data_IF_330360017443
#
_entry.id   IF_330360017443
#
_cell.length_a   1.000
_cell.length_b   1.000
_cell.length_c   1.000
_cell.angle_alpha   90.00
_cell.angle_beta   90.00
_cell.angle_gamma   90.00
#
_symmetry.space_group_name_H-M   'P 1'
#
loop_
_entity.id
_entity.type
_entity.pdbx_description
1 polymer ?
#
# COMPACT_ATOMS: atom_id res chain seq x y z
N UNK A 1 28.29 10.78 25.32
CA UNK A 1 27.31 10.71 26.03
C UNK A 1 26.69 10.50 25.83
N UNK A 2 25.93 9.21 25.86
CA UNK A 2 24.22 9.10 24.67
C UNK A 2 24.11 8.88 23.40
N UNK A 3 24.15 7.90 22.30
CA UNK A 3 23.64 7.61 21.38
C UNK A 3 22.35 7.86 21.32
N UNK A 4 21.94 8.58 20.67
CA UNK A 4 20.52 8.49 20.15
C UNK A 4 20.24 7.88 18.77
N UNK A 5 20.61 6.53 18.74
CA UNK A 5 20.00 5.72 17.52
C UNK A 5 18.51 5.16 18.27
N UNK A 6 17.44 5.32 17.37
CA UNK A 6 16.52 4.82 16.51
C UNK A 6 15.19 5.67 15.97
N UNK A 7 15.09 5.71 15.17
CA UNK A 7 13.58 5.77 14.87
C UNK A 7 14.14 5.38 12.88
N UNK A 8 14.26 4.05 12.90
CA UNK A 8 13.63 3.31 11.49
C UNK A 8 12.40 2.71 12.24
N UNK A 9 11.42 3.39 12.11
CA UNK A 9 10.06 3.01 12.26
C UNK A 9 9.21 2.15 11.13
N UNK A 10 10.62 0.79 11.06
CA UNK A 10 9.71 -0.57 9.96
C UNK A 10 9.08 -1.08 10.98
N UNK A 11 8.07 -1.06 10.99
CA UNK A 11 7.01 -1.67 12.13
C UNK A 11 7.35 -2.65 12.34
N UNK A 12 8.01 -3.30 13.59
CA UNK A 12 8.44 -4.78 13.97
C UNK A 12 6.89 -6.09 13.61
N UNK A 13 6.04 -5.19 13.27
CA UNK A 13 5.20 -6.12 12.27
C UNK A 13 5.72 -6.73 11.04
N UNK A 14 6.85 -6.23 10.25
CA UNK A 14 6.75 -6.49 8.83
C UNK A 14 7.91 -7.70 8.79
N UNK A 15 8.75 -7.72 9.70
CA UNK A 15 10.08 -8.77 9.87
C UNK A 15 8.84 -10.47 10.16
N UNK A 16 7.67 -10.40 10.14
CA UNK A 16 7.06 -11.76 9.97
C UNK A 16 5.66 -11.65 8.80
N UNK A 17 6.03 -11.12 7.96
CA UNK A 17 5.71 -11.29 6.48
C UNK A 17 6.61 -11.94 6.08
N UNK A 18 5.70 -13.10 5.30
CA UNK A 18 5.89 -14.06 4.46
C UNK A 18 5.65 -13.95 3.05
N UNK A 19 4.80 -13.54 2.76
CA UNK A 19 4.34 -12.54 1.62
C UNK A 19 3.62 -11.98 1.28
N UNK A 20 3.95 -10.77 0.34
CA UNK A 20 2.99 -9.92 -0.03
C UNK A 20 2.55 -9.21 -1.06
N UNK A 21 1.57 -9.08 -1.36
CA UNK A 21 1.17 -8.31 -2.52
C UNK A 21 0.14 -7.31 -2.37
N UNK A 22 0.82 -6.08 -3.49
CA UNK A 22 0.15 -4.94 -3.67
C UNK A 22 -0.77 -4.56 -4.72
N UNK A 23 -1.62 -3.89 -4.66
CA UNK A 23 -2.58 -3.74 -5.87
C UNK A 23 -2.83 -2.08 -5.89
N UNK A 24 -2.69 -1.59 -6.95
CA UNK A 24 -2.75 -0.36 -7.10
C UNK A 24 -4.05 0.13 -8.08
N UNK A 25 -5.22 0.94 -7.50
CA UNK A 25 -6.64 1.08 -8.06
C UNK A 25 -6.83 2.43 -7.42
N UNK A 26 -6.80 3.10 -8.66
CA UNK A 26 -6.23 4.69 -8.64
C UNK A 26 -6.17 5.82 -7.11
N UNK A 27 -7.12 6.13 -6.43
CA UNK A 27 -6.27 6.60 -5.36
C UNK A 27 -6.19 5.95 -3.74
N UNK A 28 -6.15 4.48 -4.09
CA UNK A 28 -6.26 3.61 -3.08
C UNK A 28 -5.20 2.40 -3.63
N UNK A 29 -4.65 1.55 -2.73
CA UNK A 29 -4.04 0.59 -2.58
C UNK A 29 -4.42 -0.59 -1.48
N UNK A 30 -4.20 -1.81 -1.79
CA UNK A 30 -4.90 -2.33 -1.70
C UNK A 30 -3.33 -3.36 -0.85
N UNK A 31 -3.03 -3.53 0.57
CA UNK A 31 -1.99 -4.71 0.52
C UNK A 31 -2.24 -5.90 0.93
N UNK A 32 -2.12 -7.20 0.55
CA UNK A 32 -2.47 -8.20 0.82
C UNK A 32 -1.10 -9.21 1.54
N UNK A 33 -0.80 -9.06 2.61
CA UNK A 33 -0.14 -9.64 3.40
C UNK A 33 -0.54 -10.82 4.09
N UNK A 34 0.20 -11.90 3.60
CA UNK A 34 0.34 -13.51 4.21
C UNK A 34 1.36 -13.47 5.79
N UNK A 35 0.96 -12.96 6.68
CA UNK A 35 2.29 -12.84 8.23
C UNK A 35 1.83 -14.25 8.96
N UNK A 36 2.91 -14.85 9.71
CA UNK A 36 3.00 -15.59 10.64
C UNK A 36 3.24 -15.50 12.06
N UNK A 37 2.05 -15.91 12.99
CA UNK A 37 2.16 -15.71 13.96
C UNK A 37 2.99 -16.39 14.98
N UNK A 38 3.34 -16.30 16.34
CA UNK A 38 4.57 -17.34 17.24
C UNK A 38 4.80 -18.54 17.09
N UNK A 39 3.55 -18.95 16.81
CA UNK A 39 3.03 -20.66 16.72
C UNK A 39 3.41 -21.22 15.18
N UNK A 40 3.88 -19.85 14.36
CA UNK A 40 4.10 -20.60 13.37
C UNK A 40 2.41 -20.71 12.13
N UNK A 41 1.96 -20.23 12.87
CA UNK A 41 0.26 -20.45 12.04
C UNK A 41 -0.12 -19.08 11.04
N UNK A 42 -0.20 -19.24 10.01
CA UNK A 42 -0.14 -18.40 8.64
C UNK A 42 -1.69 -17.70 8.92
N UNK A 43 -1.76 -16.01 9.17
CA UNK A 43 -2.94 -15.63 8.40
C UNK A 43 -3.07 -14.52 7.78
N UNK A 44 -4.11 -13.53 7.04
CA UNK A 44 -4.22 -13.04 6.16
C UNK A 44 -4.08 -11.21 6.89
N UNK A 45 -3.51 -10.59 6.24
CA UNK A 45 -3.70 -9.00 6.58
C UNK A 45 -3.92 -7.92 5.35
N UNK A 46 -5.50 -7.74 5.00
CA UNK A 46 -5.80 -6.86 3.89
C UNK A 46 -6.06 -5.76 4.92
N UNK A 47 -5.12 -4.61 4.04
CA UNK A 47 -5.18 -3.44 4.27
C UNK A 47 -5.66 -2.62 2.58
N UNK A 48 -6.30 -1.71 3.02
CA UNK A 48 -6.48 -0.40 2.39
C UNK A 48 -5.96 0.73 2.75
N UNK A 49 -4.95 1.33 1.75
CA UNK A 49 -4.53 2.49 2.05
C UNK A 49 -5.43 3.56 0.79
N UNK A 50 -6.18 4.33 1.53
CA UNK A 50 -6.65 5.84 0.51
C UNK A 50 -5.84 6.50 0.75
N UNK A 51 -5.34 7.66 -0.37
CA UNK A 51 -4.49 9.15 -0.71
C UNK A 51 -6.41 10.06 -0.27
N UNK A 52 -6.08 11.16 0.40
CA UNK A 52 -6.51 11.51 1.08
C UNK A 52 -5.97 12.83 0.75
N UNK A 53 -6.71 14.19 -0.08
CA UNK A 53 -6.04 15.23 -0.26
C UNK A 53 -6.98 16.23 0.64
N UNK A 54 -6.29 17.23 1.66
CA UNK A 54 -7.37 18.57 2.37
C UNK A 54 -6.64 19.55 1.92
N UNK A 55 -7.45 20.50 1.73
CA UNK A 55 -7.09 21.87 1.11
C UNK A 55 -7.37 22.27 -0.43
N UNK A 56 -7.20 23.40 -0.64
CA UNK A 56 -7.79 23.92 -1.98
C UNK A 56 -5.80 24.49 -2.56
N UNK A 57 -5.49 24.52 -3.96
CA UNK A 57 -4.88 25.32 -4.12
C UNK A 57 -3.26 24.46 -3.08
N UNK A 58 -2.07 25.84 -3.03
CA UNK A 58 -1.06 25.33 -2.57
C UNK A 58 -0.92 25.13 -1.34
N UNK A 59 -1.85 24.92 -0.19
CA UNK A 59 -1.79 24.69 0.36
C UNK A 59 -2.52 22.72 0.71
N UNK A 60 -2.70 22.42 -0.45
CA UNK A 60 -3.03 21.00 -0.18
C UNK A 60 -2.23 20.10 0.83
N UNK A 61 -2.60 19.38 2.00
CA UNK A 61 -2.29 18.57 2.91
C UNK A 61 -2.47 17.00 2.15
N UNK A 62 -1.56 16.41 1.77
CA UNK A 62 -1.64 14.95 1.90
C UNK A 62 -1.34 14.11 2.67
N UNK A 63 -2.55 13.30 2.40
CA UNK A 63 -2.56 12.32 4.27
C UNK A 63 -3.20 11.15 3.37
N UNK A 64 -3.00 9.78 4.39
CA UNK A 64 -3.39 8.14 3.83
C UNK A 64 -4.42 7.97 5.17
N UNK A 65 -5.40 7.45 4.74
CA UNK A 65 -6.30 6.70 5.43
C UNK A 65 -6.16 5.58 5.59
N UNK A 66 -6.04 4.82 6.22
CA UNK A 66 -5.83 2.60 6.36
C UNK A 66 -6.65 2.16 7.05
N UNK A 67 -7.06 1.41 6.53
CA UNK A 67 -8.32 -0.04 6.76
C UNK A 67 -7.67 -1.26 6.34
N UNK A 68 -7.61 -1.70 7.60
CA UNK A 68 -6.74 -3.11 8.43
C UNK A 68 -7.50 -4.08 8.88
N UNK A 69 -8.23 -5.19 8.12
CA UNK A 69 -8.60 -6.80 8.41
C UNK A 69 -7.27 -7.45 8.82
N UNK A 70 -7.67 -8.61 9.52
CA UNK A 70 -7.45 -9.68 9.75
C UNK A 70 -8.33 -10.95 9.60
N UNK A 71 -7.97 -11.33 8.39
CA UNK A 71 -7.99 -12.98 8.37
C UNK A 71 -7.66 -14.15 9.06
N UNK A 72 -8.21 -15.56 9.45
CA UNK A 72 -7.44 -15.96 9.87
C UNK A 72 -7.74 -17.82 8.87
N UNK A 73 -7.17 -18.47 9.32
CA UNK A 73 -7.37 -19.92 8.30
C UNK A 73 -8.36 -20.54 8.11
N UNK A 74 -9.13 -20.35 9.56
CA UNK A 74 -10.27 -21.55 9.90
C UNK A 74 -11.59 -20.59 8.75
N UNK A 75 -11.84 -19.43 8.88
CA UNK A 75 -12.37 -18.15 8.53
C UNK A 75 -12.78 -17.97 7.00
N UNK A 76 -11.37 -18.38 6.09
CA UNK A 76 -10.86 -18.27 4.76
C UNK A 76 -11.83 -18.64 3.83
N UNK A 77 -12.63 -19.75 3.77
CA UNK A 77 -14.03 -20.31 3.30
C UNK A 77 -15.11 -20.00 3.13
N UNK A 78 -15.46 -18.98 4.63
CA UNK A 78 -16.60 -18.57 4.62
C UNK A 78 -16.77 -17.23 4.22
N UNK A 79 -15.48 -16.54 4.66
CA UNK A 79 -14.88 -14.93 4.28
C UNK A 79 -15.09 -15.14 2.38
N UNK A 80 -14.58 -15.52 1.65
CA UNK A 80 -14.64 -15.98 0.02
C UNK A 80 -15.57 -16.14 -0.55
N UNK A 81 -16.77 -17.15 0.51
CA UNK A 81 -17.83 -17.31 -0.44
C UNK A 81 -18.64 -16.02 0.04
N UNK A 82 -18.24 -15.51 1.07
CA UNK A 82 -19.56 -14.26 1.08
C UNK A 82 -18.90 -13.05 0.25
N UNK A 83 -17.66 -12.81 0.03
CA UNK A 83 -16.93 -11.92 -0.37
C UNK A 83 -17.73 -12.18 -2.20
N UNK A 84 -16.67 -13.28 -2.59
CA UNK A 84 -18.01 -13.73 -4.08
C UNK A 84 -18.98 -13.28 -4.48
N UNK A 85 -20.01 -13.83 -2.98
CA UNK A 85 -21.63 -13.35 -3.61
C UNK A 85 -21.85 -12.10 -3.30
N UNK A 86 -20.76 -11.51 -2.85
CA UNK A 86 -21.66 -9.28 -2.25
C UNK A 86 -20.79 -8.92 -4.08
N UNK A 87 -19.57 -9.50 -4.46
CA UNK A 87 -19.36 -9.11 -5.53
C UNK A 87 -20.26 -9.69 -6.42
N UNK A 88 -20.87 -10.71 -7.21
CA UNK A 88 -21.52 -10.86 -7.91
C UNK A 88 -23.04 -10.64 -7.85
N UNK A 89 -23.56 -10.10 -7.09
CA UNK A 89 -24.80 -9.42 -6.36
C UNK A 89 -24.50 -7.80 -6.97
N UNK A 90 -23.03 -7.07 -6.57
CA UNK A 90 -22.74 -5.80 -7.71
C UNK A 90 -22.97 -5.96 -9.11
N UNK A 91 -22.35 -7.01 -9.98
CA UNK A 91 -22.38 -7.38 -11.19
C UNK A 91 -23.15 -7.02 -11.88
N UNK A 92 -24.49 -8.17 -11.18
CA UNK A 92 -25.68 -8.06 -12.00
C UNK A 92 -26.95 -7.05 -11.57
N UNK A 93 -26.30 -6.45 -10.65
CA UNK A 93 -27.11 -5.42 -10.66
C UNK A 93 -26.74 -3.57 -11.15
N UNK A 94 -25.70 -3.54 -11.71
CA UNK A 94 -24.72 -2.08 -12.05
C UNK A 94 -24.49 -3.14 -13.20
N UNK A 95 -25.15 -2.37 -14.60
CA UNK A 95 -24.21 -2.35 -15.65
C UNK A 95 -22.81 -1.19 -15.37
N UNK A 96 -21.94 -1.63 -15.62
CA UNK A 96 -20.50 -1.15 -15.43
C UNK A 96 -20.57 0.05 -16.80
N UNK A 97 -21.02 0.82 -16.48
CA UNK A 97 -20.00 2.11 -17.80
C UNK A 97 -18.58 2.19 -16.70
N UNK A 98 -17.67 1.92 -17.69
CA UNK A 98 -15.88 1.95 -17.93
C UNK A 98 -15.87 3.27 -17.54
N UNK A 99 -16.09 4.41 -16.71
CA UNK A 99 -15.30 5.77 -17.51
C UNK A 99 -13.93 5.90 -17.04
N UNK A 100 -13.69 5.78 -18.38
CA UNK A 100 -11.97 6.22 -18.77
C UNK A 100 -10.92 6.47 -18.05
N UNK A 101 -9.75 6.28 -17.96
CA UNK A 101 -8.30 7.02 -17.46
C UNK A 101 -8.63 8.15 -18.13
N UNK A 102 -8.46 9.17 -17.28
CA UNK A 102 -7.70 10.22 -17.99
C UNK A 102 -6.26 10.25 -17.24
N UNK A 103 -5.50 9.35 -18.69
CA UNK A 103 -4.17 9.29 -18.38
C UNK A 103 -3.60 10.91 -18.55
N UNK A 104 -2.75 11.39 -17.25
CA UNK A 104 -1.89 13.43 -17.75
C UNK A 104 -1.08 12.39 -17.91
N UNK A 105 -0.59 12.41 -19.30
CA UNK A 105 0.82 11.87 -19.98
C UNK A 105 1.79 13.35 -19.85
N UNK A 106 2.64 12.69 -19.04
CA UNK A 106 4.23 13.65 -18.73
C UNK A 106 4.97 12.86 -19.78
N UNK A 107 5.70 13.26 -20.37
CA UNK A 107 6.49 12.18 -21.82
C UNK A 107 7.89 12.10 -20.74
N UNK A 108 8.68 11.10 -21.66
CA UNK A 108 9.97 11.13 -20.48
C UNK A 108 11.15 11.82 -22.10
N UNK A 109 12.00 12.06 -21.11
CA UNK A 109 13.62 12.34 -21.32
C UNK A 109 14.34 11.52 -21.34
N UNK A 110 14.92 10.41 -22.05
CA UNK A 110 16.33 9.37 -22.38
C UNK A 110 17.01 9.34 -21.41
N UNK A 111 17.33 7.87 -20.83
CA UNK A 111 18.65 7.60 -19.87
C UNK A 111 19.73 7.98 -21.08
N UNK A 112 21.45 7.27 -20.64
CA UNK A 112 22.00 6.70 -20.45
C UNK A 112 22.52 5.49 -19.21
N UNK A 113 22.58 4.27 -19.27
CA UNK A 113 22.67 3.26 -18.19
C UNK A 113 24.14 3.81 -17.47
N UNK A 114 24.60 3.75 -16.65
CA UNK A 114 26.10 2.84 -16.36
C UNK A 114 25.85 2.14 -14.96
N UNK A 115 26.30 1.50 -14.68
CA UNK A 115 26.31 0.21 -13.74
C UNK A 115 27.38 0.60 -12.71
N UNK A 116 27.08 -0.06 -11.11
CA UNK A 116 28.09 -0.13 -10.18
C UNK A 116 27.84 0.41 -8.79
N UNK A 117 27.02 0.40 -7.89
CA UNK A 117 27.36 0.31 -6.43
C UNK A 117 27.58 1.33 -5.54
N UNK A 118 26.51 1.60 -4.27
CA UNK A 118 27.35 2.28 -3.22
C UNK A 118 28.10 3.12 -2.55
N UNK A 119 27.63 4.20 -2.88
CA UNK A 119 28.05 5.34 -1.83
C UNK A 119 26.60 6.10 -1.75
N UNK A 120 26.94 6.94 -0.34
CA UNK A 120 26.02 7.92 0.58
C UNK A 120 25.65 9.44 -0.26
N UNK A 121 24.42 9.50 -0.46
CA UNK A 121 24.17 11.10 -0.72
C UNK A 121 24.11 11.49 0.80
N UNK A 122 24.85 12.93 1.11
CA UNK A 122 24.56 13.63 2.22
C UNK A 122 23.71 15.04 1.34
N UNK A 123 23.18 14.91 1.71
CA UNK A 123 22.53 16.76 1.30
C UNK A 123 22.23 17.59 2.51
N UNK A 124 22.89 18.66 2.47
CA UNK A 124 23.15 19.96 3.41
C UNK A 124 21.77 20.89 2.76
N UNK A 125 21.58 21.28 3.65
CA UNK A 125 20.56 22.15 3.22
C UNK A 125 20.57 22.99 4.39
N UNK A 126 21.24 24.41 4.27
CA UNK A 126 21.01 25.12 5.28
C UNK A 126 19.59 26.42 4.98
N UNK A 127 18.91 26.38 5.91
CA UNK A 127 18.52 27.62 6.24
C UNK A 127 18.53 28.99 6.86
N UNK A 128 18.53 30.01 5.98
CA UNK A 128 18.17 31.17 6.50
C UNK A 128 16.90 31.20 7.27
#
# INVERSE_FOLDING_TARGET
MEDFKKKIGTDMNDKEIVFSKSIKAGKRIYYLDVKKNRKDEMFLAITESKKVVMGEGDDSQVSFEKHKIFLYKEDFGKFMAGLEQAINFINQNQDYTEDSESEEKVEPESEPETTVLDSEIKIDIDFE
#
